data_IF_545179305001
#
_entry.id   IF_545179305001
#
_cell.length_a   1.000
_cell.length_b   1.000
_cell.length_c   1.000
_cell.angle_alpha   90.00
_cell.angle_beta   90.00
_cell.angle_gamma   90.00
#
_symmetry.space_group_name_H-M   'P 1'
#
loop_
_entity.id
_entity.type
_entity.pdbx_description
1 polymer ?
#
# COMPACT_ATOMS: atom_id res chain seq x y z
N UNK A 1 16.31 -14.09 -3.23
CA UNK A 1 16.12 -13.61 -4.25
C UNK A 1 16.33 -14.69 -5.51
N UNK A 2 17.49 -15.55 -5.49
CA UNK A 2 17.93 -16.58 -6.67
C UNK A 2 16.20 -17.30 -7.06
N UNK A 3 16.13 -17.65 -5.80
CA UNK A 3 15.03 -18.73 -5.99
C UNK A 3 14.26 -17.99 -6.67
N UNK A 4 13.28 -16.62 -6.36
CA UNK A 4 12.41 -16.08 -6.96
C UNK A 4 12.75 -15.71 -8.36
N UNK A 5 14.04 -15.40 -8.60
CA UNK A 5 14.42 -15.23 -10.25
C UNK A 5 13.60 -16.61 -11.21
N UNK A 6 14.74 -17.72 -10.93
CA UNK A 6 14.00 -18.89 -11.55
C UNK A 6 12.78 -19.59 -10.87
N UNK A 7 11.97 -19.01 -10.18
CA UNK A 7 10.38 -19.02 -9.71
C UNK A 7 9.57 -18.76 -11.23
N UNK A 8 10.23 -17.16 -10.89
CA UNK A 8 9.47 -16.22 -11.76
C UNK A 8 9.77 -16.56 -13.45
N UNK A 9 10.98 -16.60 -13.99
CA UNK A 9 11.55 -17.30 -15.00
C UNK A 9 10.82 -18.94 -15.73
N UNK A 10 10.76 -19.38 -14.84
CA UNK A 10 9.73 -21.00 -14.84
C UNK A 10 8.71 -20.76 -15.20
N UNK A 11 7.64 -19.79 -14.39
CA UNK A 11 6.30 -19.18 -14.39
C UNK A 11 6.28 -18.71 -15.80
N UNK A 12 6.82 -17.76 -16.14
CA UNK A 12 6.57 -17.46 -17.22
C UNK A 12 6.99 -17.97 -18.31
N UNK A 13 7.99 -18.72 -18.82
CA UNK A 13 8.20 -19.82 -19.63
C UNK A 13 7.11 -20.93 -19.70
N UNK A 14 6.94 -20.95 -18.92
CA UNK A 14 5.06 -21.85 -18.52
C UNK A 14 3.98 -21.26 -19.44
N UNK A 15 3.62 -20.36 -19.11
CA UNK A 15 2.52 -19.54 -19.63
C UNK A 15 2.64 -18.92 -20.52
N UNK A 16 3.99 -18.95 -21.26
CA UNK A 16 4.14 -17.48 -22.45
C UNK A 16 5.38 -18.45 -23.42
N UNK A 17 5.83 -19.99 -22.96
CA UNK A 17 6.19 -20.26 -23.89
C UNK A 17 7.92 -19.71 -23.95
N UNK A 18 8.42 -18.36 -23.53
CA UNK A 18 9.36 -17.78 -23.49
C UNK A 18 9.42 -17.25 -21.71
N UNK A 19 10.28 -16.67 -21.46
CA UNK A 19 10.57 -15.59 -20.45
C UNK A 19 10.33 -14.34 -20.31
N UNK A 20 9.39 -14.33 -21.26
CA UNK A 20 8.99 -12.40 -21.36
C UNK A 20 7.51 -12.71 -21.63
N UNK A 21 6.78 -11.70 -21.00
CA UNK A 21 5.58 -10.85 -20.89
C UNK A 21 5.57 -10.22 -21.70
N UNK A 22 3.97 -9.80 -22.27
CA UNK A 22 3.67 -8.24 -22.29
C UNK A 22 2.72 -7.72 -21.62
N UNK A 23 2.92 -6.57 -21.16
CA UNK A 23 2.56 -6.31 -20.31
C UNK A 23 2.15 -4.53 -20.00
N UNK A 24 1.07 -4.53 -20.54
CA UNK A 24 0.72 -3.12 -21.12
C UNK A 24 1.47 -2.82 -22.24
N UNK A 25 2.13 -1.90 -22.61
CA UNK A 25 3.40 -1.55 -23.64
C UNK A 25 4.33 -1.69 -23.58
N UNK A 26 4.57 -2.51 -22.67
CA UNK A 26 5.98 -2.90 -22.37
C UNK A 26 6.22 -4.49 -22.10
N UNK A 27 7.48 -4.76 -23.21
CA UNK A 27 8.12 -6.44 -23.17
C UNK A 27 8.82 -6.23 -21.96
N UNK A 28 8.42 -7.07 -20.93
CA UNK A 28 9.49 -7.57 -19.68
C UNK A 28 9.82 -8.55 -19.50
N UNK A 29 11.04 -9.02 -19.41
CA UNK A 29 11.78 -10.18 -19.79
C UNK A 29 12.39 -10.29 -18.22
N UNK A 30 11.52 -11.77 -17.89
CA UNK A 30 12.05 -12.45 -16.34
C UNK A 30 12.88 -13.08 -17.02
N UNK A 31 14.29 -13.26 -17.48
CA UNK A 31 15.13 -13.93 -17.68
C UNK A 31 15.89 -13.73 -16.64
N UNK A 32 16.44 -14.49 -15.65
CA UNK A 32 17.58 -14.26 -14.42
C UNK A 32 19.13 -13.82 -15.32
N UNK A 33 20.03 -12.89 -14.31
CA UNK A 33 19.45 -12.50 -13.25
C UNK A 33 19.32 -11.45 -13.93
N UNK A 34 17.96 -10.69 -12.13
CA UNK A 34 17.32 -8.90 -12.57
C UNK A 34 17.83 -8.42 -12.14
N UNK A 35 17.75 -6.76 -12.40
CA UNK A 35 18.80 -6.15 -11.73
C UNK A 35 18.28 -5.67 -10.03
N UNK A 36 19.54 -5.41 -9.43
CA UNK A 36 19.45 -5.28 -7.96
C UNK A 36 20.20 -3.42 -7.67
N UNK A 37 19.33 -3.31 -6.35
CA UNK A 37 19.50 -1.73 -6.14
C UNK A 37 19.09 -1.34 -4.78
N UNK A 38 19.38 -0.58 -4.02
CA UNK A 38 19.54 -0.40 -3.17
C UNK A 38 17.93 0.79 -2.70
N UNK A 39 17.02 0.84 -1.98
CA UNK A 39 16.11 1.85 -2.03
C UNK A 39 16.73 3.53 -2.17
N UNK A 40 17.77 4.01 -1.37
CA UNK A 40 18.21 5.10 -1.58
C UNK A 40 19.10 5.07 -2.87
N UNK A 41 19.47 4.24 -3.58
CA UNK A 41 19.82 4.34 -4.94
C UNK A 41 19.12 4.15 -5.96
N UNK A 42 17.83 3.65 -5.99
CA UNK A 42 16.96 4.11 -6.53
C UNK A 42 15.91 5.43 -6.78
N UNK A 43 15.96 6.37 -5.02
CA UNK A 43 16.06 7.41 -4.68
C UNK A 43 16.99 7.85 -5.76
N UNK A 44 18.10 8.11 -5.77
CA UNK A 44 19.09 8.67 -6.45
C UNK A 44 18.71 9.00 -7.91
N UNK A 45 18.96 7.80 -8.54
CA UNK A 45 18.67 7.55 -9.96
C UNK A 45 17.30 8.68 -10.40
N UNK A 46 16.54 8.04 -9.66
CA UNK A 46 15.21 8.60 -10.53
C UNK A 46 14.30 10.01 -10.10
N UNK A 47 14.75 10.85 -8.48
CA UNK A 47 14.19 11.70 -7.58
C UNK A 47 15.57 12.70 -7.86
N UNK A 48 17.02 12.19 -8.60
CA UNK A 48 18.10 12.93 -8.21
C UNK A 48 18.61 13.52 -7.13
N UNK A 49 18.17 13.11 -5.89
CA UNK A 49 18.46 13.36 -4.77
C UNK A 49 19.56 12.19 -4.03
N UNK A 50 20.24 12.45 -2.87
CA UNK A 50 20.76 11.36 -2.18
C UNK A 50 20.29 11.60 -0.96
N UNK A 51 19.27 10.66 -0.04
CA UNK A 51 18.79 10.88 0.95
C UNK A 51 19.92 10.08 1.70
N UNK A 52 20.87 9.47 2.09
CA UNK A 52 21.93 9.05 2.71
C UNK A 52 22.34 9.88 4.22
N UNK A 53 22.11 9.20 5.09
CA UNK A 53 22.17 9.90 6.28
C UNK A 53 20.95 11.21 6.46
N UNK A 54 20.55 11.24 5.71
CA UNK A 54 19.20 12.24 6.33
C UNK A 54 18.50 12.15 7.46
N UNK A 55 18.18 12.58 8.44
CA UNK A 55 16.90 12.82 9.35
C UNK A 55 15.68 13.15 9.24
N UNK A 56 14.45 12.91 9.72
CA UNK A 56 13.26 13.13 10.08
C UNK A 56 12.85 14.64 8.93
N UNK A 57 13.35 16.08 9.72
CA UNK A 57 13.21 17.35 9.02
C UNK A 57 13.91 17.25 7.91
N UNK A 58 15.47 17.12 7.80
CA UNK A 58 16.07 17.26 5.92
C UNK A 58 15.15 16.30 5.59
N UNK A 59 14.43 14.74 5.19
CA UNK A 59 13.96 14.09 4.27
C UNK A 59 12.26 14.95 4.13
N UNK A 60 11.65 15.49 4.84
CA UNK A 60 10.02 16.37 5.01
C UNK A 60 10.70 17.59 4.52
N UNK A 61 11.62 18.18 4.54
CA UNK A 61 11.86 19.63 3.82
C UNK A 61 12.07 18.75 2.39
N UNK A 62 13.20 17.48 2.13
CA UNK A 62 13.32 16.87 0.48
C UNK A 62 11.94 17.01 0.12
N UNK A 63 11.46 16.29 0.40
CA UNK A 63 9.71 15.94 -0.30
C UNK A 63 8.98 17.11 -0.54
N UNK A 64 9.19 18.27 0.13
CA UNK A 64 8.47 19.51 -0.14
C UNK A 64 9.13 19.84 -1.20
N UNK A 65 10.36 20.28 -1.60
CA UNK A 65 10.97 20.80 -2.27
C UNK A 65 11.07 19.65 -3.48
N UNK A 66 10.62 18.74 -3.74
CA UNK A 66 9.93 17.94 -4.64
C UNK A 66 8.47 17.58 -5.29
N UNK A 67 8.24 18.68 -4.61
CA UNK A 67 6.42 18.45 -4.43
C UNK A 67 5.78 17.07 -4.00
N UNK A 68 6.33 16.56 -3.39
CA UNK A 68 6.01 15.18 -2.47
C UNK A 68 4.88 15.58 -1.31
N UNK A 69 3.67 15.26 -1.27
CA UNK A 69 3.12 15.46 -0.25
C UNK A 69 3.24 14.82 0.88
N UNK A 70 3.21 15.30 1.79
CA UNK A 70 3.57 14.81 3.19
C UNK A 70 3.43 15.51 4.22
N UNK A 71 3.13 15.26 5.58
CA UNK A 71 2.44 15.93 6.65
C UNK A 71 3.33 15.64 7.82
N UNK A 72 2.92 16.19 8.87
CA UNK A 72 3.61 16.27 10.13
C UNK A 72 3.49 14.97 10.77
N UNK A 73 2.88 13.85 10.85
CA UNK A 73 2.60 12.65 11.16
C UNK A 73 3.38 12.11 10.71
N UNK A 74 3.72 11.92 9.44
CA UNK A 74 4.95 10.63 8.78
C UNK A 74 5.92 10.65 9.17
N UNK A 75 6.69 9.81 10.02
CA UNK A 75 7.34 9.02 10.37
C UNK A 75 8.87 9.10 9.06
N UNK A 76 10.31 8.82 9.67
CA UNK A 76 11.23 8.85 8.55
C UNK A 76 11.14 7.60 7.51
N UNK A 77 10.87 6.83 7.87
CA UNK A 77 10.21 5.66 6.92
C UNK A 77 9.54 5.70 6.42
N UNK A 78 7.84 6.71 6.52
CA UNK A 78 6.89 7.14 5.60
C UNK A 78 7.71 7.74 4.58
N UNK A 79 8.12 8.90 4.89
CA UNK A 79 8.72 10.05 3.76
C UNK A 79 9.68 9.43 2.97
N UNK A 80 10.39 8.15 2.79
CA UNK A 80 11.38 7.64 1.55
C UNK A 80 10.13 6.86 1.09
N UNK A 81 9.21 6.20 2.39
CA UNK A 81 8.15 5.59 0.31
C UNK A 81 6.98 6.06 -0.09
N UNK A 82 7.33 7.73 0.83
CA UNK A 82 6.41 8.39 -0.17
C UNK A 82 7.52 8.45 -1.68
N UNK A 83 8.68 9.03 -1.42
CA UNK A 83 9.69 9.51 -2.16
C UNK A 83 10.20 8.89 -3.32
N UNK A 84 9.89 7.21 -2.86
CA UNK A 84 10.40 6.12 -3.37
C UNK A 84 9.28 5.86 -4.50
N UNK A 85 8.02 5.93 -3.71
CA UNK A 85 6.73 5.88 -4.73
C UNK A 85 6.30 6.98 -5.67
N UNK A 86 6.65 8.17 -5.35
CA UNK A 86 6.43 9.37 -6.30
C UNK A 86 7.61 9.16 -7.33
N UNK A 87 8.86 9.07 -7.22
CA UNK A 87 9.56 9.19 -8.19
C UNK A 87 10.31 7.74 -9.08
N UNK A 88 11.03 6.86 -7.96
CA UNK A 88 11.24 5.68 -8.07
C UNK A 88 10.42 4.21 -8.83
N UNK A 89 9.45 4.07 -8.00
CA UNK A 89 8.65 2.95 -8.17
C UNK A 89 7.69 2.84 -9.78
N UNK A 90 7.24 3.68 -10.16
CA UNK A 90 6.42 3.70 -11.74
C UNK A 90 7.82 3.71 -12.60
N UNK A 91 9.23 3.47 -12.62
CA UNK A 91 10.09 3.45 -13.36
C UNK A 91 10.51 2.24 -13.57
N UNK A 92 10.61 0.88 -12.33
CA UNK A 92 10.73 0.03 -12.46
C UNK A 92 10.32 -0.82 -13.51
N UNK A 93 10.19 -0.70 -15.14
CA UNK A 93 9.52 -2.00 -15.89
C UNK A 93 9.65 -3.19 -15.35
N UNK A 94 11.66 -3.24 -16.11
CA UNK A 94 12.37 -4.74 -15.94
C UNK A 94 12.09 -4.95 -14.40
N UNK A 95 11.97 -6.50 -14.08
CA UNK A 95 12.34 -7.10 -13.11
C UNK A 95 13.32 -6.37 -12.15
N UNK A 96 13.13 -6.00 -10.92
CA UNK A 96 14.28 -5.19 -10.13
C UNK A 96 13.80 -5.12 -8.86
N UNK A 97 14.97 -6.15 -7.94
CA UNK A 97 14.95 -6.03 -6.50
C UNK A 97 15.28 -4.82 -6.27
N UNK A 98 14.82 -4.38 -4.91
CA UNK A 98 14.83 -2.90 -4.32
C UNK A 98 15.51 -3.59 -3.04
N UNK A 99 16.35 -3.14 -2.38
CA UNK A 99 17.19 -3.73 -1.38
C UNK A 99 17.14 -2.34 -0.06
N UNK A 100 17.90 -3.28 0.75
CA UNK A 100 18.16 -2.43 1.98
C UNK A 100 17.45 -1.89 2.29
N UNK A 101 15.98 -1.90 2.71
CA UNK A 101 15.23 -0.80 3.71
C UNK A 101 15.60 -0.21 4.68
N UNK A 102 15.94 0.85 4.86
CA UNK A 102 15.37 1.60 6.41
C UNK A 102 15.07 0.53 7.71
N UNK A 103 15.44 0.99 9.04
CA UNK A 103 14.81 -0.54 9.43
C UNK A 103 13.33 0.20 9.99
N UNK A 104 13.00 1.36 10.34
CA UNK A 104 12.02 2.02 10.39
C UNK A 104 10.50 1.89 9.42
N UNK A 105 10.98 1.61 8.46
CA UNK A 105 9.95 0.89 7.22
C UNK A 105 9.81 -0.83 7.44
N UNK A 106 10.67 -1.09 8.20
CA UNK A 106 10.17 -2.97 8.22
C UNK A 106 10.07 -3.23 9.76
N UNK A 107 8.95 -3.45 10.39
CA UNK A 107 9.42 -3.47 11.70
C UNK A 107 9.28 -4.86 12.16
N UNK A 108 8.90 -5.46 10.96
CA UNK A 108 9.23 -7.44 11.23
C UNK A 108 10.13 -7.99 10.85
N UNK A 109 11.56 -6.88 10.16
CA UNK A 109 12.27 -7.54 9.83
C UNK A 109 13.25 -7.55 10.63
N UNK A 110 14.22 -8.55 9.97
CA UNK A 110 16.02 -8.59 11.12
C UNK A 110 16.68 -7.44 10.25
N UNK A 111 17.52 -7.27 11.24
CA UNK A 111 18.32 -6.19 11.19
C UNK A 111 19.55 -6.64 10.04
N UNK A 112 20.18 -5.78 9.49
CA UNK A 112 20.95 -6.41 7.59
C UNK A 112 22.30 -6.32 9.11
N UNK A 113 22.77 -7.40 8.79
CA UNK A 113 24.47 -8.39 9.23
C UNK A 113 25.87 -7.46 9.45
N UNK A 114 25.00 -6.42 8.54
CA UNK A 114 26.81 -5.43 8.25
C UNK A 114 26.06 -3.94 8.67
N UNK A 115 24.91 -3.55 8.70
CA UNK A 115 24.43 -1.94 9.13
C UNK A 115 23.07 -2.20 9.89
N UNK A 116 23.42 -1.90 11.08
CA UNK A 116 21.83 -2.28 11.92
C UNK A 116 20.83 -0.72 11.69
N UNK A 117 21.32 -0.02 10.68
CA UNK A 117 20.20 0.82 10.25
C UNK A 117 19.00 0.54 9.08
N UNK A 118 20.17 -0.87 9.02
CA UNK A 118 19.35 -0.76 7.53
C UNK A 118 18.42 -2.47 8.14
N UNK A 119 17.61 -3.04 6.67
CA UNK A 119 17.09 -4.52 7.29
C UNK A 119 17.50 -5.49 6.38
N UNK A 120 17.61 -6.69 6.74
CA UNK A 120 17.79 -8.01 5.30
C UNK A 120 15.79 -7.83 4.85
N UNK A 121 15.92 -7.36 4.09
CA UNK A 121 14.80 -7.23 2.99
C UNK A 121 14.70 -7.28 1.33
N UNK A 122 14.18 -7.23 0.86
CA UNK A 122 13.93 -6.88 -0.73
C UNK A 122 12.53 -7.13 -1.09
N UNK A 123 12.07 -6.10 -1.58
CA UNK A 123 10.82 -6.16 -2.95
C UNK A 123 11.58 -6.47 -4.12
N UNK A 124 10.42 -7.03 -5.20
CA UNK A 124 10.38 -7.21 -6.49
C UNK A 124 9.39 -6.55 -7.20
N UNK A 125 10.21 -5.29 -7.98
CA UNK A 125 9.16 -4.15 -8.43
C UNK A 125 9.52 -5.13 -10.58
N UNK A 126 8.09 -5.23 -10.68
CA UNK A 126 7.65 -5.18 -12.04
C UNK A 126 6.64 -4.31 -12.44
N UNK A 127 6.79 -4.09 -13.62
CA UNK A 127 6.17 -3.02 -14.36
C UNK A 127 5.73 -1.77 -13.68
N UNK A 128 6.25 -1.13 -12.73
CA UNK A 128 5.72 -0.43 -11.68
C UNK A 128 5.14 -1.07 -10.33
N UNK A 129 5.64 -1.88 -10.24
CA UNK A 129 4.50 -2.69 -8.83
C UNK A 129 5.04 -3.57 -8.44
N UNK A 130 4.89 -3.49 -7.06
CA UNK A 130 5.40 -4.80 -6.04
C UNK A 130 4.88 -6.13 -6.55
N UNK A 131 5.97 -6.98 -6.82
CA UNK A 131 5.02 -8.59 -6.80
C UNK A 131 5.60 -9.19 -6.07
N UNK A 132 6.77 -8.98 -5.61
CA UNK A 132 7.14 -10.34 -4.47
C UNK A 132 7.57 -9.19 -2.86
N UNK A 133 7.55 -9.01 -1.59
CA UNK A 133 7.95 -8.88 -0.52
C UNK A 133 8.31 -10.17 -0.29
N UNK A 134 10.14 -10.24 0.33
CA UNK A 134 10.75 -11.09 1.12
C UNK A 134 11.46 -10.27 2.14
N UNK A 135 11.93 -11.28 3.24
CA UNK A 135 12.36 -10.67 4.26
C UNK A 135 13.35 -11.91 5.30
N UNK A 136 14.23 -11.42 5.86
CA UNK A 136 14.77 -12.67 7.11
C UNK A 136 13.99 -11.71 8.40
N UNK A 137 13.05 -12.80 8.74
CA UNK A 137 12.06 -12.34 9.61
C UNK A 137 12.81 -12.18 11.06
N UNK A 138 12.26 -11.30 12.02
CA UNK A 138 12.36 -10.67 12.99
C UNK A 138 12.32 -11.52 14.05
N UNK A 139 13.50 -12.37 14.63
CA UNK A 139 13.37 -13.85 15.45
C UNK A 139 13.68 -13.26 16.91
N UNK A 140 14.50 -12.22 17.18
CA UNK A 140 14.41 -11.60 18.43
C UNK A 140 13.20 -11.17 19.32
N UNK A 141 12.68 -11.47 20.44
CA UNK A 141 11.41 -10.86 20.98
C UNK A 141 11.58 -9.37 21.58
N UNK A 142 13.20 -9.31 21.97
CA UNK A 142 13.27 -8.03 22.36
C UNK A 142 13.63 -6.73 21.44
N UNK A 143 14.09 -7.27 20.53
CA UNK A 143 14.22 -6.38 19.46
C UNK A 143 12.83 -6.13 18.69
N UNK A 144 12.06 -7.11 18.67
CA UNK A 144 10.59 -6.94 18.25
C UNK A 144 9.49 -6.35 19.59
N UNK A 145 9.91 -5.97 20.36
CA UNK A 145 8.78 -5.30 21.39
C UNK A 145 9.09 -3.92 21.27
N UNK A 146 11.01 -3.78 20.69
CA UNK A 146 11.32 -2.32 20.16
C UNK A 146 10.53 -1.58 19.21
N UNK A 147 10.68 -2.04 18.51
CA UNK A 147 10.28 -1.66 16.93
C UNK A 147 8.71 -1.55 17.10
N UNK A 148 7.70 -2.48 18.06
CA UNK A 148 6.22 -2.26 18.18
C UNK A 148 6.35 -1.04 19.19
N UNK A 149 7.21 -0.83 20.15
CA UNK A 149 6.45 0.61 20.77
C UNK A 149 6.86 1.62 20.52
N UNK A 150 8.60 1.96 18.81
CA UNK A 150 8.24 2.80 18.02
C UNK A 150 7.27 3.10 16.75
N UNK A 151 6.73 1.71 16.36
CA UNK A 151 5.29 2.41 15.61
C UNK A 151 4.28 2.92 16.83
N UNK A 152 4.24 2.42 18.38
CA UNK A 152 2.75 2.70 18.69
C UNK A 152 3.10 4.19 18.82
N UNK A 153 4.19 5.37 19.04
CA UNK A 153 4.68 6.08 18.77
C UNK A 153 4.25 6.83 17.52
N UNK A 154 4.44 6.23 16.65
CA UNK A 154 4.04 6.59 15.55
C UNK A 154 2.30 6.71 15.20
N UNK A 155 1.56 6.02 15.53
CA UNK A 155 0.27 5.82 15.32
C UNK A 155 -0.18 7.20 16.37
N UNK A 156 0.30 6.95 17.52
CA UNK A 156 -0.06 8.91 18.54
C UNK A 156 0.51 9.97 17.80
N UNK A 157 1.33 10.06 16.70
CA UNK A 157 1.07 11.01 16.06
C UNK A 157 0.25 11.12 14.96
N UNK A 158 -0.37 10.28 14.64
CA UNK A 158 -1.60 10.08 13.74
C UNK A 158 -1.10 9.41 12.47
N UNK A 159 -0.41 8.44 12.55
CA UNK A 159 -0.09 7.93 11.07
C UNK A 159 -1.04 6.34 10.88
N UNK A 160 -1.98 6.49 10.58
CA UNK A 160 -2.91 5.11 10.76
C UNK A 160 -2.16 4.22 10.38
N UNK A 161 -1.58 3.84 9.43
CA UNK A 161 -0.42 2.97 9.17
C UNK A 161 0.64 2.03 9.85
N UNK A 162 0.71 2.78 11.33
CA UNK A 162 2.01 2.03 12.00
C UNK A 162 0.54 0.65 12.53
N UNK A 163 1.71 0.11 13.17
CA UNK A 163 1.26 -0.76 13.88
C UNK A 163 0.66 -1.16 15.32
N UNK A 164 -0.25 -1.87 15.80
CA UNK A 164 -0.05 -1.99 17.29
C UNK A 164 0.64 -3.28 17.80
N UNK A 165 0.83 -3.16 19.08
CA UNK A 165 1.64 -4.27 20.28
C UNK A 165 0.51 -5.78 20.07
N UNK A 166 1.52 -6.36 19.61
CA UNK A 166 0.35 -7.44 19.52
C UNK A 166 1.15 -8.23 20.56
N UNK A 167 0.83 -8.52 21.94
CA UNK A 167 1.76 -9.32 22.81
C UNK A 167 1.12 -10.82 22.80
N UNK A 168 0.29 -11.22 22.17
CA UNK A 168 0.50 -13.16 21.58
C UNK A 168 1.67 -13.36 20.44
N UNK A 169 2.05 -12.34 19.48
CA UNK A 169 2.99 -12.52 19.04
C UNK A 169 4.00 -12.40 19.42
N UNK A 170 4.22 -11.41 20.54
CA UNK A 170 5.86 -11.38 20.92
C UNK A 170 5.80 -12.70 21.71
N UNK A 171 4.99 -13.08 22.91
CA UNK A 171 4.89 -14.18 23.35
C UNK A 171 5.45 -15.68 22.78
N UNK A 172 4.69 -15.30 21.32
CA UNK A 172 4.86 -16.98 20.41
C UNK A 172 6.89 -17.05 19.99
N UNK A 173 7.35 -15.49 20.06
CA UNK A 173 8.66 -15.21 19.82
C UNK A 173 9.42 -16.12 20.78
N UNK A 174 8.65 -15.44 21.74
CA UNK A 174 9.65 -16.02 23.70
C UNK A 174 9.60 -17.34 23.54
N UNK A 175 8.69 -18.35 23.06
CA UNK A 175 9.10 -19.59 22.53
C UNK A 175 10.10 -20.40 22.06
N UNK A 176 10.36 -19.33 21.11
CA UNK A 176 11.90 -19.52 19.83
C UNK A 176 11.21 -19.51 18.62
N UNK A 177 11.73 -19.10 17.65
CA UNK A 177 11.50 -18.96 16.40
C UNK A 177 12.85 -18.90 15.47
N UNK A 178 13.19 -20.20 14.80
CA UNK A 178 14.54 -20.11 14.55
C UNK A 178 14.70 -19.21 13.24
N UNK A 179 15.77 -19.38 12.87
CA UNK A 179 15.78 -18.54 11.69
C UNK A 179 15.68 -18.93 10.23
N UNK A 180 14.39 -17.83 9.97
CA UNK A 180 13.72 -18.05 8.88
C UNK A 180 13.63 -16.53 7.67
N UNK A 181 12.96 -17.03 6.75
CA UNK A 181 13.19 -16.12 5.47
C UNK A 181 11.64 -16.39 4.89
N UNK A 182 10.74 -15.51 5.00
CA UNK A 182 9.61 -14.95 4.40
C UNK A 182 9.24 -14.45 3.25
N UNK A 183 8.49 -14.69 2.80
CA UNK A 183 8.57 -14.30 0.99
C UNK A 183 6.88 -14.71 0.50
N UNK A 184 6.33 -13.30 0.71
CA UNK A 184 4.61 -12.63 -0.27
C UNK A 184 5.52 -13.11 -1.25
N UNK A 185 4.17 -13.26 -2.40
CA UNK A 185 4.22 -12.97 -3.60
C UNK A 185 2.79 -12.60 -4.15
N UNK A 186 2.26 -11.66 -4.61
CA UNK A 186 1.25 -11.11 -5.17
C UNK A 186 0.43 -11.84 -6.16
N UNK A 187 0.01 -12.98 -6.10
CA UNK A 187 -0.55 -14.27 -7.43
C UNK A 187 -1.49 -13.58 -8.01
N UNK A 188 -2.73 -12.59 -7.95
CA UNK A 188 -3.61 -12.07 -9.05
C UNK A 188 -2.32 -11.15 -9.75
N UNK A 189 -1.99 -10.17 -9.45
CA UNK A 189 -0.71 -9.40 -9.94
C UNK A 189 0.13 -10.18 -10.89
N UNK A 190 0.81 -11.46 -10.28
CA UNK A 190 1.81 -12.58 -11.69
C UNK A 190 0.93 -12.40 -12.00
N UNK A 191 -0.45 -13.17 -12.04
CA UNK A 191 -0.93 -13.70 -13.10
C UNK A 191 -1.58 -12.49 -14.10
N UNK A 192 -1.89 -11.78 -13.50
CA UNK A 192 -2.35 -10.06 -14.18
C UNK A 192 -1.17 -9.94 -15.51
N UNK A 193 0.41 -9.96 -14.96
CA UNK A 193 1.73 -9.46 -15.90
C UNK A 193 1.88 -10.98 -16.63
N UNK A 194 1.54 -12.21 -16.32
CA UNK A 194 1.45 -13.22 -17.13
C UNK A 194 0.51 -13.63 -18.40
N UNK A 195 -0.60 -13.09 -17.69
CA UNK A 195 -1.80 -13.49 -19.22
C UNK A 195 -1.76 -12.22 -19.90
N UNK A 196 -1.11 -10.47 -19.34
CA UNK A 196 -1.23 -9.11 -19.95
C UNK A 196 -2.94 -8.48 -19.47
N UNK A 197 -3.65 -9.43 -18.36
CA UNK A 197 -5.14 -8.48 -18.16
C UNK A 197 -4.37 -7.30 -17.80
N UNK A 198 -5.41 -6.17 -17.71
CA UNK A 198 -5.74 -4.73 -17.42
C UNK A 198 -5.36 -4.67 -16.34
N UNK A 199 -6.70 -5.48 -15.56
CA UNK A 199 -7.31 -5.28 -14.38
C UNK A 199 -7.69 -6.33 -13.82
N UNK A 200 -6.95 -6.09 -12.04
CA UNK A 200 -7.50 -7.43 -10.99
C UNK A 200 -8.83 -8.15 -11.66
N UNK A 201 -9.57 -7.21 -11.29
CA UNK A 201 -10.69 -8.35 -11.93
C UNK A 201 -11.25 -8.89 -12.86
N UNK A 202 -10.42 -9.22 -14.16
CA UNK A 202 -9.92 -9.83 -15.14
C UNK A 202 -9.33 -11.26 -14.67
N UNK A 203 -8.78 -11.46 -13.31
CA UNK A 203 -8.09 -12.37 -13.24
C UNK A 203 -8.54 -13.16 -11.69
N UNK A 204 -9.75 -12.61 -10.76
CA UNK A 204 -10.15 -12.71 -9.72
C UNK A 204 -11.65 -13.81 -10.20
N UNK A 205 -11.31 -15.08 -9.30
CA UNK A 205 -12.78 -15.68 -10.41
C UNK A 205 -14.31 -14.90 -9.60
N UNK A 206 -14.10 -14.66 -8.84
CA UNK A 206 -15.39 -13.63 -7.83
C UNK A 206 -14.53 -12.62 -7.52
N UNK A 207 -14.66 -11.56 -8.44
CA UNK A 207 -14.30 -10.06 -8.05
C UNK A 207 -15.79 -9.60 -6.93
N UNK A 208 -14.93 -8.42 -5.95
CA UNK A 208 -16.12 -8.28 -5.44
C UNK A 208 -16.70 -6.91 -6.05
N UNK A 209 -18.18 -6.91 -6.44
CA UNK A 209 -18.80 -5.77 -7.23
C UNK A 209 -18.82 -5.11 -6.39
N UNK A 210 -18.85 -3.54 -6.27
CA UNK A 210 -19.49 -2.74 -6.15
C UNK A 210 -21.35 -3.08 -6.19
N UNK A 211 -22.25 -3.25 -4.75
CA UNK A 211 -23.38 -3.20 -5.05
C UNK A 211 -24.08 -2.54 -5.87
N UNK A 212 -24.81 -3.03 -6.70
CA UNK A 212 -25.61 -2.81 -7.81
C UNK A 212 -26.82 -2.00 -7.29
N UNK A 213 -27.22 -0.57 -7.38
CA UNK A 213 -28.09 0.28 -7.18
C UNK A 213 -28.87 -0.06 -7.77
N UNK A 214 -29.92 -1.50 -7.57
CA UNK A 214 -30.98 -1.57 -8.67
C UNK A 214 -32.17 -0.13 -8.31
N UNK A 215 -32.44 0.66 -9.32
CA UNK A 215 -33.44 1.39 -9.00
C UNK A 215 -34.48 0.87 -9.22
N UNK A 216 -34.77 0.20 -7.67
CA UNK A 216 -36.38 -0.03 -7.68
C UNK A 216 -37.15 0.89 -8.08
N UNK A 217 -37.48 1.09 -9.45
CA UNK A 217 -38.92 1.81 -10.24
C UNK A 217 -39.72 2.50 -9.54
N UNK A 218 -39.72 3.39 -8.74
CA UNK A 218 -41.14 4.30 -8.18
C UNK A 218 -41.32 5.15 -6.57
N UNK A 219 -40.18 4.79 -6.25
CA UNK A 219 -40.20 5.83 -5.08
C UNK A 219 -39.34 6.74 -5.15
N UNK A 220 -39.80 8.09 -5.60
CA UNK A 220 -39.02 9.70 -5.71
C UNK A 220 -39.12 9.58 -3.88
N UNK A 221 -37.96 9.49 -3.07
CA UNK A 221 -38.28 9.93 -1.85
C UNK A 221 -37.85 11.24 -1.16
N UNK A 222 -37.83 11.73 -2.48
CA UNK A 222 -37.31 13.16 -2.53
C UNK A 222 -38.43 14.46 -1.60
N UNK A 223 -39.75 14.05 -2.28
CA UNK A 223 -40.98 14.37 -1.05
C UNK A 223 -40.66 14.22 0.40
N UNK A 224 -40.48 13.33 0.85
CA UNK A 224 -40.25 12.55 1.74
C UNK A 224 -38.88 13.23 2.87
N UNK A 225 -37.79 13.03 2.22
CA UNK A 225 -36.74 13.90 2.40
C UNK A 225 -36.84 15.72 2.59
N UNK A 226 -37.45 16.20 1.54
CA UNK A 226 -38.11 17.55 1.91
C UNK A 226 -38.96 17.79 3.15
N UNK A 227 -40.12 16.70 3.08
CA UNK A 227 -41.27 17.08 4.19
C UNK A 227 -40.71 17.10 5.57
N UNK A 228 -39.33 16.13 5.69
CA UNK A 228 -38.49 15.92 6.88
C UNK A 228 -37.47 17.21 6.98
N UNK A 229 -37.56 17.94 6.14
CA UNK A 229 -36.70 19.32 6.55
C UNK A 229 -35.12 19.22 6.05
N UNK A 230 -35.03 18.52 5.09
CA UNK A 230 -33.92 18.70 4.07
C UNK A 230 -33.47 19.39 3.74
N UNK A 231 -33.08 20.34 2.89
CA UNK A 231 -33.11 21.17 1.63
C UNK A 231 -32.82 21.01 0.53
N UNK A 232 -33.71 21.84 -0.49
CA UNK A 232 -33.90 20.82 -1.59
C UNK A 232 -32.85 20.57 -2.63
N UNK A 233 -31.62 21.69 -2.18
CA UNK A 233 -29.88 21.87 -2.55
C UNK A 233 -29.30 20.35 -2.12
N UNK A 234 -30.02 19.74 -1.07
CA UNK A 234 -29.10 18.83 -0.89
C UNK A 234 -29.70 17.25 -0.33
N UNK A 235 -30.80 17.29 -1.69
CA UNK A 235 -31.87 16.02 -1.49
C UNK A 235 -31.01 15.19 -2.57
N UNK A 236 -30.22 15.48 -3.65
CA UNK A 236 -29.83 14.41 -4.41
C UNK A 236 -28.13 14.43 -3.52
N UNK A 237 -27.68 14.95 -3.05
CA UNK A 237 -26.78 14.58 -2.67
C UNK A 237 -26.80 13.86 -0.93
N UNK A 238 -27.74 13.92 -0.74
CA UNK A 238 -28.25 12.84 0.65
C UNK A 238 -28.76 11.65 0.06
N UNK A 239 -28.99 11.47 -1.29
CA UNK A 239 -30.11 10.36 -1.88
C UNK A 239 -28.17 9.53 -2.44
N UNK A 240 -27.57 10.19 -2.99
CA UNK A 240 -25.92 9.97 -3.13
C UNK A 240 -24.98 9.31 -2.20
N UNK A 241 -25.39 9.50 -0.96
CA UNK A 241 -24.81 9.37 -0.06
C UNK A 241 -25.28 8.12 0.67
N UNK A 242 -26.02 7.36 0.00
CA UNK A 242 -26.93 6.41 0.72
C UNK A 242 -27.90 6.44 1.31
N UNK A 243 -28.50 7.64 1.52
CA UNK A 243 -29.28 7.99 2.38
C UNK A 243 -30.93 8.49 1.44
N UNK A 244 -31.24 7.66 1.10
CA UNK A 244 -32.23 7.37 0.24
C UNK A 244 -33.84 7.59 0.48
N UNK A 245 -34.00 7.31 2.11
CA UNK A 245 -35.05 7.76 2.92
C UNK A 245 -35.03 7.91 4.10
N UNK A 246 -35.99 8.80 5.28
CA UNK A 246 -36.02 9.08 6.26
C UNK A 246 -35.48 7.23 7.34
N UNK A 247 -36.08 6.13 6.72
CA UNK A 247 -35.76 5.58 7.59
C UNK A 247 -34.61 4.62 7.98
N UNK A 248 -33.37 5.34 6.73
CA UNK A 248 -32.43 5.02 6.61
C UNK A 248 -32.01 5.54 7.63
N UNK A 249 -32.08 7.05 7.58
CA UNK A 249 -31.57 8.09 8.39
C UNK A 249 -31.73 8.14 9.71
N UNK A 250 -32.76 7.32 10.20
CA UNK A 250 -33.11 7.12 11.57
C UNK A 250 -32.56 6.05 12.53
N UNK A 251 -32.31 4.76 11.44
CA UNK A 251 -31.41 3.57 11.60
C UNK A 251 -29.99 3.98 12.10
N UNK A 252 -29.48 5.08 11.93
CA UNK A 252 -28.27 5.48 12.19
C UNK A 252 -27.69 6.68 13.36
N UNK A 253 -27.14 6.36 13.93
CA UNK A 253 -26.71 7.83 15.17
C UNK A 253 -26.49 8.82 14.43
N UNK A 254 -26.70 10.21 14.46
CA UNK A 254 -26.83 11.54 13.85
C UNK A 254 -25.37 11.69 13.90
N UNK A 255 -24.05 11.40 14.41
CA UNK A 255 -23.03 11.52 14.13
C UNK A 255 -22.29 10.71 13.38
N UNK A 256 -23.00 9.44 12.90
CA UNK A 256 -22.42 8.70 11.81
C UNK A 256 -23.08 9.11 10.42
N UNK A 257 -24.29 9.53 10.21
CA UNK A 257 -24.93 10.65 9.62
C UNK A 257 -23.74 11.77 9.05
N UNK A 258 -23.85 12.48 9.87
CA UNK A 258 -23.10 13.61 9.82
C UNK A 258 -21.70 13.47 8.92
N UNK A 259 -21.25 12.66 9.90
CA UNK A 259 -19.51 12.25 9.13
C UNK A 259 -19.77 11.75 7.61
N UNK A 260 -20.87 10.86 7.46
CA UNK A 260 -20.90 10.21 6.08
C UNK A 260 -21.04 11.64 4.99
N UNK A 261 -21.83 12.45 5.30
CA UNK A 261 -22.54 13.69 4.78
C UNK A 261 -21.14 14.53 4.04
N UNK A 262 -20.13 14.51 5.18
CA UNK A 262 -18.84 15.30 5.52
C UNK A 262 -18.17 14.91 4.31
N UNK A 263 -17.57 13.66 4.40
CA UNK A 263 -16.73 12.94 3.74
C UNK A 263 -17.56 12.81 2.38
N UNK A 264 -19.59 12.66 2.04
CA UNK A 264 -19.28 12.75 0.64
C UNK A 264 -18.80 14.01 0.14
N UNK A 265 -19.35 15.51 0.92
CA UNK A 265 -19.14 16.59 0.56
C UNK A 265 -17.60 17.21 0.47
N UNK A 266 -16.71 16.45 1.02
CA UNK A 266 -15.37 16.90 0.42
C UNK A 266 -15.35 16.29 -0.45
N UNK A 267 -15.39 14.63 -0.76
CA UNK A 267 -15.22 14.00 -1.85
C UNK A 267 -15.21 14.17 -3.47
N UNK A 268 -16.63 15.11 -2.96
CA UNK A 268 -17.23 15.83 -4.55
C UNK A 268 -16.99 17.07 -4.31
N UNK A 269 -15.85 17.93 -3.68
CA UNK A 269 -15.71 19.31 -3.52
C UNK A 269 -17.08 20.39 -3.59
N UNK A 270 -18.06 20.26 -2.85
CA UNK A 270 -19.38 20.55 -2.61
C UNK A 270 -19.61 21.64 -1.77
N UNK A 271 -18.95 23.33 -2.58
CA UNK A 271 -19.28 24.36 -1.16
C UNK A 271 -20.88 24.85 -0.60
N UNK A 272 -21.34 23.60 -0.05
CA UNK A 272 -22.48 23.90 0.67
C UNK A 272 -22.60 23.48 1.83
#
# INVERSE_FOLDING_TARGET
>A
MGMTEQLLERVCTAVNGSPEAQIGEHRVSFKAPFRRMTITDAIREHAGVDITGMDEDALRQTCRKLNVEVDDSMGKGKLIDELFGAYAEGKMIQPTFITDYPIEMSPLTKRHRDNPQLTERFELMVAGKEVANCYSELNDPIDQRERFQAQMALLQRGDDEAMYIDQDFLRALEYGMPPTGGIGIGIDRLVMMMTGAPSIQDVLFFPQMRPEVWDVEGKDNSAELLAAGVPQEWVEHVIAAGYDSMEKIRAQKPTQVQQALSVYRKKHKLDI
#
